data_IF_641555461529
#
_entry.id   IF_641555461529
#
_cell.length_a   1.000
_cell.length_b   1.000
_cell.length_c   1.000
_cell.angle_alpha   90.00
_cell.angle_beta   90.00
_cell.angle_gamma   90.00
#
_symmetry.space_group_name_H-M   'P 1'
#
loop_
_entity.id
_entity.type
_entity.pdbx_description
1 polymer ?
#
# COMPACT_ATOMS: atom_id res chain seq x y z
N UNK A 1 -11.80 26.14 -30.97
CA UNK A 1 -12.99 27.32 -29.60
C UNK A 1 -12.22 26.29 -28.58
N UNK A 2 -10.74 27.51 -28.15
CA UNK A 2 -9.74 27.03 -27.21
C UNK A 2 -9.90 27.53 -26.12
N UNK A 3 -10.48 27.00 -24.92
CA UNK A 3 -10.26 26.99 -23.55
C UNK A 3 -9.53 27.83 -23.22
N UNK A 4 -9.36 29.35 -22.46
CA UNK A 4 -8.72 29.34 -21.83
C UNK A 4 -8.74 29.17 -20.20
N UNK A 5 -7.58 28.56 -19.87
CA UNK A 5 -8.11 27.71 -18.25
C UNK A 5 -7.19 29.50 -17.67
N UNK A 6 -7.85 30.16 -17.02
CA UNK A 6 -7.55 31.00 -15.83
C UNK A 6 -6.73 30.42 -14.66
N UNK A 7 -6.15 31.67 -14.07
CA UNK A 7 -5.03 31.29 -12.97
C UNK A 7 -6.31 30.63 -11.96
N UNK A 8 -7.31 30.95 -11.43
CA UNK A 8 -8.54 30.89 -10.67
C UNK A 8 -8.86 29.42 -10.75
N UNK A 9 -8.90 28.79 -11.90
CA UNK A 9 -9.57 27.42 -12.34
C UNK A 9 -8.16 26.60 -12.16
N UNK A 10 -6.75 27.18 -12.56
CA UNK A 10 -5.81 26.47 -12.51
C UNK A 10 -5.28 25.75 -10.38
N UNK A 11 -6.00 27.10 -10.25
CA UNK A 11 -5.76 26.48 -8.31
C UNK A 11 -6.65 25.59 -7.98
N UNK A 12 -8.11 25.98 -8.42
CA UNK A 12 -8.86 25.09 -8.40
C UNK A 12 -8.34 23.09 -8.40
N UNK A 13 -8.26 22.99 -9.55
CA UNK A 13 -7.91 22.21 -9.81
C UNK A 13 -6.71 21.36 -9.33
N UNK A 14 -5.27 22.29 -8.89
CA UNK A 14 -4.47 21.69 -8.17
C UNK A 14 -5.23 21.23 -6.83
N UNK A 15 -5.90 21.76 -6.19
CA UNK A 15 -6.46 21.87 -4.69
C UNK A 15 -6.86 20.67 -4.91
N UNK A 16 -7.98 20.59 -5.78
CA UNK A 16 -8.47 18.98 -6.04
C UNK A 16 -8.10 17.77 -6.11
N UNK A 17 -6.64 17.91 -6.90
CA UNK A 17 -5.37 17.26 -7.16
C UNK A 17 -4.72 16.81 -6.07
N UNK A 18 -4.33 17.63 -5.06
CA UNK A 18 -4.11 17.65 -3.56
C UNK A 18 -4.75 17.74 -2.76
N UNK A 19 -6.03 17.39 -2.50
CA UNK A 19 -7.05 16.95 -1.97
C UNK A 19 -7.03 15.47 -2.38
N UNK A 20 -6.96 14.72 -3.44
CA UNK A 20 -7.52 13.20 -3.93
C UNK A 20 -6.02 12.87 -3.93
N UNK A 21 -4.57 13.25 -3.85
CA UNK A 21 -3.43 12.52 -3.38
C UNK A 21 -3.23 12.73 -1.65
N UNK A 22 -3.66 13.45 -0.99
CA UNK A 22 -3.28 13.51 0.36
C UNK A 22 -4.64 12.99 1.34
N UNK A 23 -6.15 12.67 0.77
CA UNK A 23 -6.74 12.11 1.64
C UNK A 23 -6.80 10.60 1.66
N UNK A 24 -6.40 9.83 2.39
CA UNK A 24 -6.60 8.49 2.40
C UNK A 24 -8.11 8.32 2.31
N UNK A 25 -8.42 7.13 1.27
CA UNK A 25 -10.23 6.96 1.17
C UNK A 25 -9.94 6.13 2.42
N UNK A 26 -11.36 6.39 3.36
CA UNK A 26 -11.15 6.02 4.70
C UNK A 26 -11.49 4.54 4.85
N UNK A 27 -12.01 4.06 3.60
CA UNK A 27 -12.71 2.60 3.55
C UNK A 27 -11.95 1.90 2.76
N UNK A 28 -10.58 1.22 3.36
CA UNK A 28 -9.41 0.35 2.84
C UNK A 28 -10.27 -0.72 2.60
N UNK A 29 -9.97 -1.57 1.93
CA UNK A 29 -10.00 -2.91 1.43
C UNK A 29 -8.55 -3.59 1.50
N UNK A 30 -8.52 -4.88 2.16
CA UNK A 30 -7.33 -5.54 2.76
C UNK A 30 -7.74 -7.41 2.24
N UNK A 31 -6.65 -7.86 1.44
CA UNK A 31 -6.66 -9.26 1.93
C UNK A 31 -6.77 -9.52 3.39
N UNK A 32 -7.49 -10.71 3.45
CA UNK A 32 -8.07 -11.00 5.47
C UNK A 32 -7.90 -12.71 5.09
N UNK A 33 -6.76 -13.16 5.05
CA UNK A 33 -6.64 -14.50 4.95
C UNK A 33 -5.64 -15.26 6.03
N UNK A 34 -5.63 -16.49 6.10
CA UNK A 34 -4.68 -17.70 7.11
C UNK A 34 -4.28 -18.60 5.98
N UNK A 35 -2.70 -18.64 5.59
CA UNK A 35 -2.38 -19.91 4.78
C UNK A 35 -2.53 -21.39 5.85
N UNK A 36 -2.75 -21.42 6.96
CA UNK A 36 -2.81 -22.62 7.44
C UNK A 36 -4.22 -23.40 7.08
N UNK A 37 -5.43 -22.19 7.38
CA UNK A 37 -6.96 -22.60 6.64
C UNK A 37 -7.01 -22.44 5.38
N UNK A 38 -6.70 -21.37 4.58
CA UNK A 38 -6.81 -20.85 3.41
C UNK A 38 -5.33 -21.31 2.62
N UNK A 39 -5.08 -22.58 1.78
CA UNK A 39 -4.50 -22.99 0.83
C UNK A 39 -3.62 -21.61 -0.04
N UNK A 40 -4.30 -20.78 -0.33
CA UNK A 40 -3.90 -19.55 -1.57
C UNK A 40 -3.36 -18.52 -0.60
N UNK A 41 -3.69 -18.25 0.32
CA UNK A 41 -3.14 -17.00 1.03
C UNK A 41 -1.70 -17.06 1.11
N UNK A 42 -0.66 -18.10 1.14
CA UNK A 42 0.49 -17.86 0.94
C UNK A 42 1.20 -17.45 -0.39
N UNK A 43 0.55 -17.78 -1.22
CA UNK A 43 1.04 -17.45 -2.51
C UNK A 43 1.51 -15.86 -2.57
N UNK A 44 2.24 -15.56 -3.59
CA UNK A 44 2.84 -14.41 -4.11
C UNK A 44 1.83 -13.51 -4.76
N UNK A 45 0.60 -14.21 -5.34
CA UNK A 45 -0.51 -13.41 -5.82
C UNK A 45 -2.11 -14.18 -4.50
N UNK A 46 -2.11 -13.75 -4.17
CA UNK A 46 -3.64 -14.14 -3.15
C UNK A 46 -4.28 -13.46 -3.81
N UNK A 47 -5.77 -14.76 -3.78
CA UNK A 47 -6.97 -14.60 -4.40
C UNK A 47 -7.80 -13.71 -4.35
N UNK A 48 -8.78 -12.99 -5.14
CA UNK A 48 -9.52 -12.00 -5.11
C UNK A 48 -10.39 -11.99 -3.98
N UNK A 49 -10.83 -13.10 -3.78
CA UNK A 49 -11.71 -13.41 -3.18
C UNK A 49 -11.56 -13.02 -1.67
N UNK A 50 -10.24 -13.31 -0.87
CA UNK A 50 -9.94 -12.51 0.18
C UNK A 50 -10.04 -11.14 0.76
N UNK A 51 -10.01 -10.30 -0.52
CA UNK A 51 -10.35 -9.00 -0.21
C UNK A 51 -11.41 -8.29 0.02
N UNK A 52 -11.39 -8.13 1.73
CA UNK A 52 -12.62 -7.84 1.95
C UNK A 52 -12.32 -6.03 2.70
N UNK A 53 -13.41 -5.88 2.72
CA UNK A 53 -14.13 -4.38 3.48
C UNK A 53 -13.23 -4.21 5.07
N UNK A 54 -12.41 -2.89 5.54
CA UNK A 54 -11.80 -3.28 6.90
C UNK A 54 -12.83 -1.90 7.56
N UNK A 55 -13.30 -2.25 8.71
CA UNK A 55 -13.85 -1.50 9.65
C UNK A 55 -12.91 -0.11 9.74
N UNK A 56 -13.43 0.71 10.33
CA UNK A 56 -12.97 2.32 9.84
C UNK A 56 -12.08 2.17 11.42
N UNK A 57 -12.18 1.48 12.29
CA UNK A 57 -11.30 1.40 13.36
C UNK A 57 -9.79 0.39 13.08
N UNK A 58 -9.52 0.21 12.19
CA UNK A 58 -8.67 -0.45 11.33
C UNK A 58 -7.94 -0.81 9.84
N UNK A 59 -7.99 1.23 9.43
CA UNK A 59 -7.84 1.65 8.26
C UNK A 59 -6.59 0.83 7.19
N UNK A 60 -5.76 -0.02 7.70
CA UNK A 60 -4.58 -0.03 7.39
C UNK A 60 -4.45 -1.25 6.47
N UNK A 61 -3.78 -2.27 5.91
CA UNK A 61 -3.49 -3.48 5.35
C UNK A 61 -2.23 -4.07 6.51
N UNK A 62 -2.32 -5.63 6.99
CA UNK A 62 -1.09 -5.88 7.48
C UNK A 62 -1.08 -7.29 7.02
N UNK A 63 0.26 -8.04 6.35
CA UNK A 63 0.73 -9.02 6.56
C UNK A 63 1.61 -9.34 7.89
N UNK A 64 1.15 -10.58 8.33
CA UNK A 64 2.25 -11.34 8.85
C UNK A 64 3.08 -12.96 8.13
N UNK A 65 4.57 -13.00 8.11
CA UNK A 65 4.79 -13.90 7.70
C UNK A 65 5.50 -14.97 9.06
N UNK A 66 5.04 -15.82 9.54
CA UNK A 66 6.40 -16.74 10.40
C UNK A 66 7.21 -17.68 9.86
N UNK A 67 8.10 -17.78 10.37
CA UNK A 67 8.84 -19.07 9.90
C UNK A 67 9.25 -19.58 11.38
N UNK A 68 9.06 -20.88 11.67
CA UNK A 68 9.12 -21.68 12.29
C UNK A 68 10.62 -22.35 11.96
N UNK A 69 11.73 -22.36 13.29
CA UNK A 69 12.67 -23.44 12.56
C UNK A 69 13.08 -24.38 13.87
N UNK A 70 11.82 -24.64 14.86
CA UNK A 70 11.96 -25.59 15.91
C UNK A 70 11.35 -26.64 15.44
N UNK A 71 11.00 -27.13 14.20
CA UNK A 71 10.11 -28.73 13.54
C UNK A 71 11.00 -28.84 12.19
N UNK A 72 11.79 -30.42 12.08
CA UNK A 72 11.75 -30.71 11.09
C UNK A 72 11.60 -30.06 10.04
N UNK A 73 10.42 -29.91 9.69
CA UNK A 73 9.66 -28.98 8.72
C UNK A 73 9.80 -27.76 8.13
N UNK A 74 10.55 -26.51 7.40
CA UNK A 74 10.26 -25.55 7.23
C UNK A 74 8.95 -24.93 7.57
N UNK A 75 8.04 -24.91 8.34
CA UNK A 75 7.00 -24.36 7.96
C UNK A 75 6.62 -22.87 8.00
N UNK A 76 5.88 -22.81 6.97
CA UNK A 76 6.02 -21.24 6.99
C UNK A 76 4.08 -20.93 7.17
N UNK A 77 4.03 -20.01 7.78
CA UNK A 77 2.56 -19.31 8.00
C UNK A 77 2.36 -17.95 7.91
N UNK A 78 1.21 -17.25 6.87
CA UNK A 78 0.93 -16.25 6.41
C UNK A 78 -0.09 -15.80 6.80
N UNK A 79 -0.66 -14.53 7.70
CA UNK A 79 -1.58 -14.15 7.76
C UNK A 79 -1.83 -12.56 7.12
N UNK A 80 -3.07 -12.34 6.86
CA UNK A 80 -3.45 -11.19 6.38
C UNK A 80 -4.22 -10.52 6.64
N UNK A 81 -4.70 -9.11 6.94
CA UNK A 81 -5.81 -8.44 7.98
C UNK A 81 -5.61 -7.44 8.10
N UNK A 82 -6.82 -6.64 8.22
CA UNK A 82 -6.82 -5.01 8.52
C UNK A 82 -6.38 -4.60 9.84
N UNK A 83 -5.48 -3.25 9.73
CA UNK A 83 -4.76 -3.01 10.92
C UNK A 83 -4.94 -1.74 11.61
N UNK A 84 -4.44 -1.76 12.52
CA UNK A 84 -4.30 -0.02 13.22
C UNK A 84 -2.67 0.09 12.70
N UNK A 85 -2.14 1.05 12.45
CA UNK A 85 -0.99 1.65 12.29
C UNK A 85 -0.07 1.75 13.50
N UNK A 86 0.40 0.60 13.57
CA UNK A 86 1.59 0.45 14.79
C UNK A 86 2.97 1.40 14.85
N UNK A 87 4.13 1.28 13.59
CA UNK A 87 4.95 1.28 13.46
C UNK A 87 5.20 2.10 12.19
N UNK A 88 5.29 3.97 12.61
CA UNK A 88 5.09 4.80 11.78
C UNK A 88 6.61 4.88 11.10
N UNK A 89 7.52 4.09 11.74
CA UNK A 89 9.02 4.09 10.89
C UNK A 89 9.57 3.58 9.95
N UNK A 90 8.83 2.19 10.25
CA UNK A 90 9.05 1.09 8.81
C UNK A 90 7.85 0.47 8.49
N UNK A 91 7.44 0.12 7.44
CA UNK A 91 6.64 -0.46 6.52
C UNK A 91 6.83 -2.28 7.01
N UNK A 92 8.01 -2.47 6.96
CA UNK A 92 8.05 -4.18 7.64
C UNK A 92 8.90 -3.88 8.77
N UNK A 93 8.88 -4.51 9.89
CA UNK A 93 9.74 -5.09 10.89
C UNK A 93 9.24 -6.78 11.55
N UNK A 94 10.78 -6.74 12.52
CA UNK A 94 10.83 -8.37 12.97
C UNK A 94 10.22 -8.57 14.45
N UNK A 95 8.48 -8.96 14.27
CA UNK A 95 8.57 -9.29 16.02
C UNK A 95 9.63 -10.14 17.21
N UNK A 96 8.86 -9.93 18.22
CA UNK A 96 9.46 -10.37 19.61
C UNK A 96 10.10 -11.78 19.74
N UNK A 97 10.26 -12.92 18.59
CA UNK A 97 10.09 -14.14 18.28
C UNK A 97 11.67 -14.27 18.40
N UNK A 98 12.81 -15.00 19.10
CA UNK A 98 14.03 -15.49 19.29
C UNK A 98 14.61 -15.65 17.16
N UNK A 99 16.09 -15.55 17.57
CA UNK A 99 16.71 -15.67 16.04
C UNK A 99 16.56 -16.74 15.24
N UNK A 100 16.18 -17.65 15.85
CA UNK A 100 15.65 -19.38 14.86
C UNK A 100 14.44 -18.56 14.60
N UNK A 101 13.65 -18.49 15.08
CA UNK A 101 12.05 -18.14 14.40
C UNK A 101 11.85 -16.74 14.63
N UNK A 102 11.10 -16.36 13.41
CA UNK A 102 10.75 -14.77 13.23
C UNK A 102 9.65 -14.83 12.82
N UNK A 103 8.96 -13.48 13.30
CA UNK A 103 7.63 -13.18 12.65
C UNK A 103 8.19 -11.69 12.08
N UNK A 104 7.68 -11.85 10.63
CA UNK A 104 8.03 -10.46 10.14
C UNK A 104 6.52 -10.18 9.74
N UNK A 105 6.35 -8.76 10.44
CA UNK A 105 5.43 -8.09 10.36
C UNK A 105 5.16 -6.63 9.11
N UNK A 106 4.67 -6.73 8.45
CA UNK A 106 4.53 -5.76 7.68
C UNK A 106 3.34 -4.80 7.14
N UNK A 107 3.12 -3.48 7.22
CA UNK A 107 1.85 -2.56 7.54
C UNK A 107 2.11 -1.87 6.20
N UNK A 108 1.01 -1.54 5.52
CA UNK A 108 0.81 -0.70 4.32
C UNK A 108 -0.21 0.46 4.20
N UNK A 109 -0.42 1.15 3.64
CA UNK A 109 -1.25 1.91 3.36
C UNK A 109 -2.15 1.56 1.96
N UNK A 110 -3.34 1.84 1.89
CA UNK A 110 -3.97 1.78 0.32
C UNK A 110 -4.79 0.32 0.10
N UNK A 111 -5.71 -0.10 -0.87
CA UNK A 111 -6.66 -0.76 -0.95
C UNK A 111 -5.88 -2.17 -1.42
N UNK A 112 -5.93 -3.23 -0.85
CA UNK A 112 -5.23 -4.55 -1.22
C UNK A 112 -3.68 -4.22 -1.34
N UNK A 113 -2.98 -3.62 -0.72
CA UNK A 113 -1.17 -3.23 -0.55
C UNK A 113 -0.79 -4.42 0.15
N UNK A 114 -1.68 -5.03 1.01
CA UNK A 114 -0.91 -6.32 1.68
C UNK A 114 -1.33 -7.54 0.38
N UNK A 115 -1.41 -7.35 -0.81
CA UNK A 115 -1.43 -8.79 -1.88
C UNK A 115 -0.19 -9.60 -2.00
N UNK A 116 0.77 -9.26 -2.01
CA UNK A 116 2.16 -9.49 -2.54
C UNK A 116 2.94 -10.13 -1.48
N UNK A 117 3.96 -10.98 -1.66
CA UNK A 117 5.10 -11.65 -0.79
C UNK A 117 5.68 -10.43 -0.41
N UNK A 118 6.02 -9.83 -1.20
CA UNK A 118 7.10 -8.50 -0.89
C UNK A 118 6.57 -7.14 -0.97
N UNK A 119 6.44 -6.64 0.36
CA UNK A 119 5.96 -4.93 0.45
C UNK A 119 7.48 -4.39 -0.84
N UNK A 120 6.61 -4.35 -1.95
CA UNK A 120 7.64 -3.24 -2.36
C UNK A 120 7.60 -1.97 -2.09
N UNK A 121 8.63 -1.22 -1.58
CA UNK A 121 8.23 0.54 -1.43
C UNK A 121 7.37 1.23 -2.81
N UNK A 122 6.37 1.34 -2.37
CA UNK A 122 5.50 2.69 -3.81
C UNK A 122 6.20 3.17 -4.34
N UNK A 123 5.85 2.52 -5.56
CA UNK A 123 5.99 2.96 -7.24
C UNK A 123 5.19 4.52 -7.72
N UNK A 124 4.36 4.81 -6.54
CA UNK A 124 3.74 6.20 -6.45
C UNK A 124 4.84 7.39 -6.59
N UNK A 125 5.62 6.96 -6.15
CA UNK A 125 6.80 8.33 -5.64
C UNK A 125 7.14 8.67 -7.48
N UNK A 126 7.80 7.90 -8.08
CA UNK A 126 8.06 7.38 -9.53
C UNK A 126 7.24 8.08 -10.60
N UNK A 127 5.53 7.94 -10.22
CA UNK A 127 4.58 7.85 -11.25
C UNK A 127 4.29 9.89 -10.65
N UNK A 128 4.62 9.94 -9.34
CA UNK A 128 4.14 11.59 -8.98
C UNK A 128 5.01 12.09 -9.56
N UNK A 129 6.53 11.90 -9.68
CA UNK A 129 7.42 12.61 -9.93
C UNK A 129 7.32 12.86 -11.74
N UNK A 130 6.70 12.06 -11.96
CA UNK A 130 7.11 12.03 -13.93
C UNK A 130 5.50 12.68 -14.35
N UNK A 131 4.55 12.89 -13.38
CA UNK A 131 3.54 13.73 -13.76
C UNK A 131 3.80 14.89 -13.47
N UNK A 132 5.02 15.29 -12.64
CA UNK A 132 5.29 16.75 -11.94
C UNK A 132 6.37 17.34 -13.00
N UNK A 133 7.12 16.61 -13.52
CA UNK A 133 8.06 16.86 -14.55
C UNK A 133 7.52 16.76 -15.91
N UNK A 134 6.29 16.48 -16.36
CA UNK A 134 5.30 16.55 -17.62
C UNK A 134 4.66 17.90 -17.43
N UNK A 135 4.48 18.29 -16.51
CA UNK A 135 3.59 19.32 -15.83
C UNK A 135 4.61 20.72 -16.07
N UNK A 136 5.74 20.32 -15.80
CA UNK A 136 7.13 21.46 -15.75
C UNK A 136 7.44 21.68 -17.31
N UNK A 137 7.56 20.75 -18.12
CA UNK A 137 7.59 20.51 -19.49
C UNK A 137 6.99 21.27 -20.28
N UNK A 138 5.10 21.39 -20.21
CA UNK A 138 4.38 21.48 -20.61
C UNK A 138 4.12 23.05 -20.40
N UNK A 139 4.23 23.77 -19.09
CA UNK A 139 4.83 25.26 -18.72
C UNK A 139 5.93 25.67 -19.67
N UNK A 140 6.90 24.97 -20.23
CA UNK A 140 7.99 25.56 -20.46
C UNK A 140 7.93 25.96 -21.61
N UNK A 141 7.14 24.90 -22.66
CA UNK A 141 7.04 25.32 -23.82
C UNK A 141 5.94 26.12 -23.98
N UNK A 142 4.90 26.26 -23.16
CA UNK A 142 3.97 27.73 -23.31
C UNK A 142 4.02 28.86 -22.77
N UNK A 143 5.90 28.68 -21.95
CA UNK A 143 6.16 30.03 -21.88
C UNK A 143 7.61 30.97 -23.19
N UNK A 144 7.59 29.98 -23.86
CA UNK A 144 8.86 29.96 -24.71
C UNK A 144 7.80 29.97 -26.17
N UNK A 145 6.72 30.23 -26.51
CA UNK A 145 5.86 30.72 -27.74
C UNK A 145 4.86 31.67 -27.58
#
# INVERSE_FOLDING_TARGET
>A
MSMKINNANKIEYVSYYIDFIISPKRCNKCYQCNSKKDKDCGLNKVDPKYLKICPMTHPYCRKYVYKYYFTDSREYSTIRECAKWRNAERECYRGRYSADSYQLTCECKGSGCNRSANLKPHLHYLYTLSQLLVLLYANYIILDA
#
